data_IF_281680717487
#
_entry.id   IF_281680717487
#
_cell.length_a   1.000
_cell.length_b   1.000
_cell.length_c   1.000
_cell.angle_alpha   90.00
_cell.angle_beta   90.00
_cell.angle_gamma   90.00
#
_symmetry.space_group_name_H-M   'P 1'
#
loop_
_entity.id
_entity.type
_entity.pdbx_description
1 polymer ?
#
# COMPACT_ATOMS: atom_id res chain seq x y z
N UNK A 1 -20.72 -20.60 0.32
CA UNK A 1 -19.95 -19.80 0.48
C UNK A 1 -18.68 -19.95 -0.38
N UNK A 2 -18.44 -19.83 -1.87
CA UNK A 2 -17.46 -19.81 -2.49
C UNK A 2 -15.96 -19.54 -1.95
N UNK A 3 -14.96 -20.39 -1.67
CA UNK A 3 -14.00 -20.50 -1.78
C UNK A 3 -12.99 -19.95 -3.01
N UNK A 4 -13.18 -18.86 -3.08
CA UNK A 4 -12.97 -17.48 -4.33
C UNK A 4 -11.56 -16.92 -3.78
N UNK A 5 -11.05 -16.77 -4.42
CA UNK A 5 -9.36 -15.93 -4.11
C UNK A 5 -9.19 -14.96 -5.63
N UNK A 6 -9.91 -14.08 -5.73
CA UNK A 6 -10.26 -13.24 -7.00
C UNK A 6 -9.34 -12.82 -7.80
N UNK A 7 -7.86 -12.25 -6.80
CA UNK A 7 -6.95 -11.72 -7.31
C UNK A 7 -5.45 -12.48 -7.38
N UNK A 8 -5.63 -13.59 -6.69
CA UNK A 8 -4.83 -15.15 -6.20
C UNK A 8 -3.87 -14.41 -5.76
N UNK A 9 -3.42 -13.60 -4.62
CA UNK A 9 -2.54 -13.31 -3.91
C UNK A 9 -2.54 -14.49 -2.73
N UNK A 10 -3.11 -15.31 -2.67
CA UNK A 10 -2.99 -16.51 -1.73
C UNK A 10 -3.76 -16.65 -0.20
N UNK A 11 -4.94 -15.93 -0.40
CA UNK A 11 -5.73 -15.49 0.39
C UNK A 11 -7.35 -15.66 -0.19
N UNK A 12 -8.21 -16.09 0.87
CA UNK A 12 -9.35 -16.43 -0.02
C UNK A 12 -10.37 -15.07 0.32
N UNK A 13 -11.09 -14.59 -0.44
CA UNK A 13 -12.21 -13.05 0.06
C UNK A 13 -12.57 -13.49 0.71
N UNK A 14 -13.35 -14.31 1.41
CA UNK A 14 -13.83 -14.39 2.60
C UNK A 14 -13.04 -13.97 4.17
N UNK A 15 -12.06 -14.12 3.36
CA UNK A 15 -10.59 -13.70 4.97
C UNK A 15 -9.65 -12.61 4.65
N UNK A 16 -9.93 -12.11 3.33
CA UNK A 16 -9.04 -11.60 2.82
C UNK A 16 -9.90 -9.58 2.90
N UNK A 17 -8.55 -8.31 3.78
CA UNK A 17 -9.52 -7.57 3.97
C UNK A 17 -9.27 -6.88 2.48
N UNK A 18 -8.73 -7.18 1.34
CA UNK A 18 -8.20 -6.55 0.49
C UNK A 18 -8.74 -7.33 -0.95
N UNK A 19 -9.74 -7.82 -1.07
CA UNK A 19 -10.42 -8.67 -2.10
C UNK A 19 -9.84 -8.50 -3.33
N UNK A 20 -9.37 -7.54 -4.07
CA UNK A 20 -8.64 -6.81 -4.53
C UNK A 20 -7.54 -6.34 -4.79
N UNK A 21 -6.52 -7.18 -4.54
CA UNK A 21 -5.15 -6.07 -3.92
C UNK A 21 -4.19 -5.79 -5.18
N UNK A 22 -3.41 -4.82 -5.31
CA UNK A 22 -2.30 -4.62 -6.39
C UNK A 22 -0.96 -5.80 -5.83
N UNK A 23 -0.85 -6.73 -6.68
CA UNK A 23 -0.02 -7.39 -6.68
C UNK A 23 1.17 -6.92 -7.82
N UNK A 24 1.63 -5.69 -7.88
CA UNK A 24 2.74 -5.21 -8.94
C UNK A 24 3.62 -5.17 -8.02
N UNK A 25 5.05 -5.63 -8.67
CA UNK A 25 6.76 -5.35 -7.84
C UNK A 25 6.58 -4.74 -7.22
N UNK A 26 6.71 -3.50 -7.47
CA UNK A 26 6.72 -2.31 -6.98
C UNK A 26 5.57 -1.38 -6.43
N UNK A 27 5.52 -0.27 -5.60
CA UNK A 27 4.84 0.50 -5.02
C UNK A 27 4.62 1.92 -5.71
N UNK A 28 3.56 1.83 -6.42
CA UNK A 28 3.35 2.76 -8.01
C UNK A 28 2.19 4.02 -7.17
N UNK A 29 2.66 5.19 -6.76
CA UNK A 29 1.62 5.95 -6.22
C UNK A 29 1.40 6.88 -7.38
N UNK A 30 -0.22 7.58 -8.02
CA UNK A 30 -0.44 8.81 -8.70
C UNK A 30 0.18 8.36 -9.92
N UNK A 31 0.89 6.89 -10.24
CA UNK A 31 1.73 6.97 -11.66
C UNK A 31 3.32 6.99 -11.52
N UNK A 32 3.79 7.39 -10.32
CA UNK A 32 4.68 7.50 -9.64
C UNK A 32 5.87 6.36 -9.15
N UNK A 33 6.61 5.51 -9.70
CA UNK A 33 6.91 4.30 -9.25
C UNK A 33 8.27 4.98 -8.22
N UNK A 34 7.76 4.18 -6.78
CA UNK A 34 9.05 4.92 -5.93
C UNK A 34 10.15 3.69 -5.78
N UNK A 35 10.33 2.48 -6.45
CA UNK A 35 10.89 1.47 -6.73
C UNK A 35 10.75 0.82 -5.42
N UNK A 36 10.29 0.74 -4.51
CA UNK A 36 9.61 -0.10 -2.99
C UNK A 36 9.25 -0.99 -3.41
N UNK A 37 9.60 -2.54 -2.72
CA UNK A 37 9.11 -3.38 -3.18
C UNK A 37 7.75 -3.72 -2.53
N UNK A 38 6.52 -4.13 -2.89
CA UNK A 38 4.96 -3.57 -2.60
C UNK A 38 5.03 -5.33 -2.01
N UNK A 39 5.07 -5.23 -0.46
CA UNK A 39 4.91 -6.59 0.42
C UNK A 39 3.45 -6.61 0.78
N UNK A 40 2.69 -8.18 0.32
CA UNK A 40 1.98 -8.90 0.70
C UNK A 40 2.02 -8.19 2.22
N UNK A 41 0.61 -8.95 2.63
CA UNK A 41 0.82 -8.95 4.38
C UNK A 41 -0.16 -9.69 4.64
N UNK A 42 -0.22 -10.56 5.62
CA UNK A 42 -0.78 -12.12 6.44
C UNK A 42 -2.18 -11.72 6.35
N UNK A 43 -2.15 -10.33 5.55
CA UNK A 43 -4.15 -9.39 6.16
C UNK A 43 -4.97 -9.97 4.34
N UNK A 44 -3.72 -10.39 3.57
CA UNK A 44 -4.22 -10.09 1.91
C UNK A 44 -3.92 -8.68 1.04
N UNK A 45 -3.99 -7.66 2.00
CA UNK A 45 -3.38 -6.27 1.62
C UNK A 45 -2.13 -6.01 1.09
N UNK A 46 -1.73 -5.16 -0.40
CA UNK A 46 -0.28 -5.16 -0.11
C UNK A 46 0.36 -3.06 0.01
N UNK A 47 1.45 -3.18 0.09
CA UNK A 47 1.57 -1.66 0.75
C UNK A 47 0.46 -0.75 -0.33
N UNK A 48 0.39 -0.68 -1.76
CA UNK A 48 0.08 0.07 -2.27
C UNK A 48 -1.30 -0.27 -2.20
N UNK A 49 -2.38 -1.09 -1.55
CA UNK A 49 -3.40 -1.28 -0.98
C UNK A 49 -3.95 -0.44 0.19
N UNK A 50 -2.61 -0.34 1.01
CA UNK A 50 -2.80 0.41 2.23
C UNK A 50 -2.57 1.75 1.65
N UNK A 51 -1.74 2.50 0.69
CA UNK A 51 -1.98 3.71 0.41
C UNK A 51 -2.74 4.15 -0.03
N UNK A 52 -3.55 2.82 -1.37
CA UNK A 52 -4.77 3.10 -1.80
C UNK A 52 -5.89 3.88 -1.42
N UNK A 53 -6.10 3.25 0.32
CA UNK A 53 -7.17 3.07 1.32
C UNK A 53 -6.96 4.99 1.56
N UNK A 54 -5.45 5.11 2.23
CA UNK A 54 -5.19 6.51 2.22
C UNK A 54 -5.87 7.47 1.43
N UNK A 55 -5.01 6.97 0.00
CA UNK A 55 -6.07 7.95 -0.77
C UNK A 55 -7.39 8.35 -1.09
N UNK A 56 -8.15 7.63 -0.67
CA UNK A 56 -9.56 6.98 -0.98
C UNK A 56 -10.38 7.71 0.66
N UNK A 57 -9.46 7.78 1.79
CA UNK A 57 -9.89 8.28 3.08
C UNK A 57 -9.80 10.06 2.93
N UNK A 58 -8.38 10.73 1.82
CA UNK A 58 -7.94 11.89 2.42
C UNK A 58 -8.95 12.73 1.34
N UNK A 59 -9.55 13.78 2.48
CA UNK A 59 -10.42 14.99 1.89
C UNK A 59 -9.56 15.52 1.20
N UNK A 60 -8.14 15.83 1.01
CA UNK A 60 -7.45 16.91 -0.02
C UNK A 60 -5.79 15.81 -0.46
N UNK A 61 -5.06 16.40 -0.90
CA UNK A 61 -3.71 16.09 -0.95
C UNK A 61 -3.01 16.11 0.17
N UNK A 62 -2.73 17.32 0.88
CA UNK A 62 -2.22 17.31 2.09
C UNK A 62 -2.74 16.18 3.16
N UNK A 63 -4.07 15.85 3.41
CA UNK A 63 -4.38 14.88 4.10
C UNK A 63 -3.91 13.61 3.46
N UNK A 64 -3.96 13.59 2.52
CA UNK A 64 -3.37 12.18 1.32
C UNK A 64 -1.83 12.48 2.05
N UNK A 65 -1.05 13.25 1.71
CA UNK A 65 -0.27 12.89 1.84
C UNK A 65 1.11 12.62 3.56
N UNK A 66 0.11 12.86 4.22
CA UNK A 66 0.00 12.80 5.49
C UNK A 66 -0.26 11.55 6.16
N UNK A 67 -1.36 10.82 5.55
CA UNK A 67 -1.79 9.89 5.60
C UNK A 67 -0.96 8.43 4.95
N UNK A 68 0.06 9.21 4.34
CA UNK A 68 1.09 7.77 3.50
C UNK A 68 2.16 8.00 4.27
N UNK A 69 2.49 9.55 4.71
CA UNK A 69 3.50 9.16 5.88
C UNK A 69 2.98 8.98 7.04
N UNK A 70 2.16 8.61 7.52
CA UNK A 70 1.97 7.55 9.04
C UNK A 70 2.32 6.50 8.49
N UNK A 71 1.57 5.85 7.87
CA UNK A 71 1.66 4.41 7.00
C UNK A 71 3.29 4.78 6.88
N UNK A 72 3.69 4.95 6.04
CA UNK A 72 5.51 4.22 5.99
C UNK A 72 6.22 4.92 7.23
N UNK A 73 5.65 5.52 7.84
CA UNK A 73 6.63 5.10 9.21
C UNK A 73 5.80 4.23 10.02
N UNK A 74 5.11 3.58 10.35
CA UNK A 74 4.55 2.86 10.85
C UNK A 74 5.58 1.20 9.75
N UNK A 75 5.20 0.92 9.22
CA UNK A 75 6.23 -0.09 8.47
C UNK A 75 7.37 0.19 8.66
N UNK A 76 8.16 1.31 8.57
CA UNK A 76 9.71 1.53 8.80
C UNK A 76 10.00 1.41 10.47
N UNK A 77 8.80 1.35 11.63
CA UNK A 77 8.88 1.04 12.66
C UNK A 77 8.67 -0.89 12.82
N UNK A 78 8.16 -1.09 12.21
CA UNK A 78 7.74 -2.80 11.82
C UNK A 78 9.06 -3.06 10.70
N UNK A 79 9.93 -2.48 10.63
CA UNK A 79 10.61 -3.29 9.75
C UNK A 79 10.82 -3.91 8.17
N UNK A 80 9.49 -3.52 7.48
CA UNK A 80 8.51 -4.07 6.87
C UNK A 80 9.91 -3.18 5.24
N UNK A 81 9.85 -1.52 5.93
CA UNK A 81 10.34 -1.01 4.79
C UNK A 81 11.84 -0.08 5.64
N UNK A 82 12.88 0.34 4.65
CA UNK A 82 13.54 1.18 5.40
C UNK A 82 13.35 2.21 5.16
N UNK A 83 14.10 3.11 5.95
CA UNK A 83 14.30 4.73 6.04
C UNK A 83 14.26 5.77 4.33
N UNK A 84 15.06 4.99 3.69
CA UNK A 84 15.31 5.49 2.57
C UNK A 84 14.23 4.51 1.63
N UNK A 85 13.26 3.68 1.69
CA UNK A 85 12.04 3.25 0.91
C UNK A 85 11.02 4.26 1.24
N UNK A 86 10.87 4.46 2.90
CA UNK A 86 9.87 5.51 3.72
C UNK A 86 10.14 6.53 2.92
N UNK A 87 11.31 7.59 2.35
CA UNK A 87 11.61 8.29 1.42
C UNK A 87 11.20 8.62 0.57
N UNK A 88 11.57 7.18 -0.32
CA UNK A 88 10.81 7.45 -1.91
C UNK A 88 9.25 7.30 -2.01
N UNK A 89 8.64 6.71 -1.02
CA UNK A 89 7.40 6.86 -1.04
C UNK A 89 7.14 8.02 -1.10
N UNK A 90 7.46 8.55 0.11
CA UNK A 90 6.82 10.04 0.38
C UNK A 90 6.64 10.75 -0.34
N UNK A 91 8.01 10.88 -1.37
CA UNK A 91 8.83 11.50 -2.38
C UNK A 91 7.92 11.68 -3.56
N UNK A 92 7.17 10.46 -3.93
CA UNK A 92 5.99 10.23 -4.57
C UNK A 92 4.43 10.35 -4.48
N UNK A 93 4.18 10.18 -3.60
CA UNK A 93 3.56 11.27 -2.89
C UNK A 93 3.10 12.60 -2.70
N UNK A 94 4.05 13.38 -2.58
CA UNK A 94 3.97 14.37 -2.35
C UNK A 94 4.25 15.37 -3.39
N UNK A 95 5.16 14.66 -4.65
CA UNK A 95 5.61 15.24 -6.18
C UNK A 95 4.18 14.89 -6.54
N UNK A 96 2.83 14.53 -6.38
CA UNK A 96 1.47 14.55 -7.74
C UNK A 96 1.01 15.24 -7.25
#
# INVERSE_FOLDING_TARGET
>A
MTMQDTDCDGYFDIDDECAVSDLGATVVIGGCDSGVPNSLFATGCSISDLLAEQAALAANHGSFVRGVAHLSNDLTEAGVISGAQHGAIQACAAGN
#
